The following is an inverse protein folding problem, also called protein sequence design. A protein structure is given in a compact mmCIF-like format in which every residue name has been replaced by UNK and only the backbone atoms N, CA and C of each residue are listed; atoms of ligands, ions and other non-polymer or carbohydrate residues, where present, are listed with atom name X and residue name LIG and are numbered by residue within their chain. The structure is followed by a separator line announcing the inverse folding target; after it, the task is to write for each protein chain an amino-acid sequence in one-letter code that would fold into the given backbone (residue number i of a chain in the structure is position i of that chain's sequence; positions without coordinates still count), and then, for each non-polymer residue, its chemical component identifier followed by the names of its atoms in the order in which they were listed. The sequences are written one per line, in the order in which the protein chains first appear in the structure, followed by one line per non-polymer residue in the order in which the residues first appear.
data_IF_215257777408
#
_entry.id   IF_215257777408
#
_cell.length_a   1.000
_cell.length_b   1.000
_cell.length_c   1.000
_cell.angle_alpha   90.00
_cell.angle_beta   90.00
_cell.angle_gamma   90.00
#
_symmetry.space_group_name_H-M   'P 1'
#
loop_
_entity.id
_entity.type
_entity.pdbx_description
1 polymer ?
#
# COMPACT_ATOMS: atom_id res chain seq x y z
N UNK A 1 -48.18 -63.87 36.57
CA UNK A 1 -47.72 -62.33 36.52
C UNK A 1 -47.19 -62.19 35.92
N UNK A 2 -46.63 -61.37 34.81
CA UNK A 2 -46.92 -60.02 34.39
C UNK A 2 -45.51 -59.71 34.50
N UNK A 3 -45.05 -58.84 32.97
CA UNK A 3 -43.81 -57.88 32.84
C UNK A 3 -42.24 -57.88 32.99
N UNK A 4 -41.61 -57.63 32.46
CA UNK A 4 -41.27 -56.37 31.14
C UNK A 4 -40.31 -57.28 30.35
N UNK A 5 -40.10 -56.94 29.15
CA UNK A 5 -38.93 -57.13 28.07
C UNK A 5 -38.38 -55.62 28.23
N UNK A 6 -37.15 -55.52 27.98
CA UNK A 6 -36.23 -54.54 28.01
C UNK A 6 -36.18 -53.93 26.57
N UNK A 7 -36.35 -52.85 26.10
CA UNK A 7 -36.22 -52.75 24.69
C UNK A 7 -34.98 -51.70 24.60
N UNK A 8 -33.83 -52.10 24.51
CA UNK A 8 -32.63 -51.75 23.83
C UNK A 8 -33.10 -50.58 23.07
N UNK A 9 -32.70 -48.96 23.12
CA UNK A 9 -32.79 -48.39 22.50
C UNK A 9 -31.14 -47.97 22.23
N UNK A 10 -31.27 -48.19 20.73
CA UNK A 10 -30.13 -47.71 19.66
C UNK A 10 -30.78 -46.29 19.42
N UNK A 11 -29.90 -45.09 20.22
CA UNK A 11 -29.65 -43.75 19.81
C UNK A 11 -29.15 -43.69 18.51
N UNK A 12 -29.39 -43.54 17.41
CA UNK A 12 -28.31 -43.54 16.49
C UNK A 12 -28.19 -41.89 16.06
N UNK A 13 -26.67 -41.88 16.19
CA UNK A 13 -26.10 -40.60 17.02
C UNK A 13 -26.22 -39.72 14.72
N UNK A 14 -27.17 -38.65 14.71
CA UNK A 14 -26.92 -38.06 13.63
C UNK A 14 -25.93 -37.41 13.51
N UNK A 15 -24.66 -37.51 12.80
CA UNK A 15 -23.61 -36.71 12.34
C UNK A 15 -24.12 -35.58 11.38
N UNK A 16 -24.64 -34.62 11.92
CA UNK A 16 -24.46 -33.42 11.00
C UNK A 16 -22.93 -32.80 10.69
N UNK A 17 -22.73 -32.97 9.28
CA UNK A 17 -21.85 -32.25 8.27
C UNK A 17 -21.98 -31.13 8.45
N UNK A 18 -21.96 -30.19 9.05
CA UNK A 18 -21.54 -28.78 8.75
C UNK A 18 -20.82 -28.73 7.66
N UNK A 19 -20.76 -28.13 6.95
CA UNK A 19 -19.99 -27.87 5.34
C UNK A 19 -19.73 -26.25 5.72
N UNK A 20 -18.50 -26.22 6.44
CA UNK A 20 -17.82 -24.58 7.12
C UNK A 20 -17.71 -24.06 5.23
N UNK A 21 -18.78 -22.90 5.00
CA UNK A 21 -18.76 -22.08 3.43
C UNK A 21 -17.34 -21.20 4.31
N UNK A 22 -16.08 -21.57 3.94
CA UNK A 22 -14.99 -20.72 4.14
C UNK A 22 -15.69 -19.32 3.37
N UNK A 23 -15.81 -18.23 4.01
CA UNK A 23 -15.82 -16.66 3.66
C UNK A 23 -14.51 -16.70 1.98
N UNK A 24 -15.29 -16.38 1.03
CA UNK A 24 -14.76 -16.25 0.04
C UNK A 24 -13.39 -14.94 0.31
N UNK A 25 -12.71 -15.55 0.00
CA UNK A 25 -11.16 -13.96 -0.11
C UNK A 25 -11.89 -13.14 -0.44
N UNK A 26 -11.80 -11.53 -0.04
CA UNK A 26 -12.21 -10.50 -0.43
C UNK A 26 -11.17 -10.47 -2.16
N UNK A 27 -11.75 -10.16 -3.22
CA UNK A 27 -10.44 -9.56 -3.93
C UNK A 27 -10.24 -8.29 -3.65
N UNK A 28 -10.19 -8.46 -2.72
CA UNK A 28 -9.58 -6.62 -1.77
C UNK A 28 -7.98 -6.64 -1.95
N UNK A 29 -7.85 -5.99 -3.07
CA UNK A 29 -6.53 -5.66 -2.99
C UNK A 29 -5.41 -5.42 -2.40
N UNK A 30 -4.24 -6.68 -2.76
CA UNK A 30 -3.70 -7.39 -1.93
C UNK A 30 -2.85 -5.32 -1.65
N UNK A 31 -2.84 -5.11 -0.53
CA UNK A 31 -2.29 -3.74 -0.39
C UNK A 31 -0.69 -4.07 -0.27
N UNK A 32 0.44 -3.35 -0.97
CA UNK A 32 1.48 -3.63 -1.41
C UNK A 32 2.21 -3.48 -0.21
N UNK A 33 3.00 -4.36 0.47
CA UNK A 33 3.66 -4.65 1.32
C UNK A 33 4.38 -3.68 2.03
N UNK A 34 5.04 -2.74 0.88
CA UNK A 34 5.47 -1.79 1.38
C UNK A 34 5.07 -0.60 1.95
N UNK A 35 3.19 -0.20 2.64
CA UNK A 35 3.15 0.10 3.34
C UNK A 35 2.54 0.06 4.99
N UNK A 36 3.29 -1.10 4.80
CA UNK A 36 3.50 -1.63 6.58
C UNK A 36 4.07 -0.69 7.74
N UNK A 37 4.93 -0.37 7.47
CA UNK A 37 5.59 0.53 7.98
C UNK A 37 5.85 2.32 7.81
N UNK A 38 4.74 2.13 7.08
CA UNK A 38 4.57 3.63 6.66
C UNK A 38 2.83 4.17 6.80
N UNK A 39 2.47 5.59 7.48
CA UNK A 39 1.33 5.59 7.64
C UNK A 39 1.29 6.97 7.20
N UNK A 40 -0.13 7.73 6.71
CA UNK A 40 -0.47 9.34 6.47
C UNK A 40 -1.21 9.21 6.92
N UNK A 41 -1.58 10.48 8.05
CA UNK A 41 -2.10 10.79 9.00
C UNK A 41 -2.81 11.80 8.13
N UNK A 42 -4.50 12.19 8.11
CA UNK A 42 -5.49 13.18 7.99
C UNK A 42 -5.45 13.89 9.29
N UNK A 43 -5.23 14.66 10.01
CA UNK A 43 -5.79 15.47 10.89
C UNK A 43 -6.38 16.40 10.87
N UNK A 44 -7.52 17.05 12.14
CA UNK A 44 -8.17 17.89 12.41
C UNK A 44 -7.56 19.10 12.05
N UNK A 45 -8.02 20.39 11.60
CA UNK A 45 -7.35 21.72 11.59
C UNK A 45 -6.70 21.80 10.20
N UNK A 46 -6.53 20.74 9.49
CA UNK A 46 -6.25 20.47 8.00
C UNK A 46 -4.11 20.57 8.29
N UNK A 47 -4.47 19.69 9.74
CA UNK A 47 -2.40 19.45 9.22
C UNK A 47 -2.28 17.79 8.76
N UNK A 48 -1.78 17.46 8.36
CA UNK A 48 -1.46 16.20 7.58
C UNK A 48 -0.11 15.67 8.24
N UNK A 49 0.68 14.44 8.69
CA UNK A 49 1.38 14.16 9.03
C UNK A 49 1.74 12.44 8.42
N UNK A 50 3.09 12.55 7.92
CA UNK A 50 3.43 11.09 7.71
C UNK A 50 4.71 10.25 8.99
N UNK A 51 4.14 9.38 9.27
CA UNK A 51 5.06 8.66 9.89
C UNK A 51 5.51 7.09 9.60
N UNK A 52 6.45 7.34 9.78
CA UNK A 52 7.80 5.67 9.13
C UNK A 52 8.25 5.27 10.12
N UNK A 53 7.98 4.05 10.29
CA UNK A 53 8.74 3.01 11.22
C UNK A 53 10.36 2.64 10.73
N UNK A 54 11.43 2.97 11.65
CA UNK A 54 12.85 2.46 10.63
C UNK A 54 13.46 1.33 12.36
N UNK A 55 13.61 0.52 12.43
CA UNK A 55 14.18 -0.27 13.04
C UNK A 55 13.23 0.26 15.04
N UNK A 56 13.23 0.50 16.23
CA UNK A 56 12.83 0.76 16.45
C UNK A 56 12.20 2.65 17.05
N UNK A 57 12.77 3.40 16.10
CA UNK A 57 12.15 4.61 15.92
C UNK A 57 11.26 4.65 14.61
N UNK A 58 10.26 5.73 15.07
CA UNK A 58 9.39 6.13 14.62
C UNK A 58 9.57 7.73 13.67
N UNK A 59 10.06 7.96 12.39
CA UNK A 59 10.34 9.29 11.97
C UNK A 59 9.31 9.92 11.53
N UNK A 60 8.39 11.15 12.11
CA UNK A 60 7.83 11.64 12.04
C UNK A 60 8.15 12.94 10.90
N UNK A 61 7.32 13.33 9.32
CA UNK A 61 7.37 14.15 8.77
C UNK A 61 6.12 14.96 8.90
N UNK A 62 6.22 16.48 9.28
CA UNK A 62 5.68 17.56 9.63
C UNK A 62 5.57 18.29 8.58
N UNK A 63 4.51 19.22 8.09
CA UNK A 63 4.55 19.97 6.78
C UNK A 63 5.96 21.25 7.49
N UNK A 64 6.30 21.06 8.44
CA UNK A 64 7.36 22.46 8.93
C UNK A 64 8.81 21.35 9.67
N UNK A 65 8.59 20.21 9.81
CA UNK A 65 9.52 19.76 10.38
C UNK A 65 9.72 17.71 10.15
N UNK A 66 10.65 17.38 10.33
CA UNK A 66 10.94 15.81 10.46
C UNK A 66 11.64 15.64 12.12
N UNK A 67 11.14 14.68 12.50
CA UNK A 67 11.36 14.69 13.94
C UNK A 67 11.48 12.56 13.95
N UNK A 68 12.51 12.23 14.75
CA UNK A 68 12.44 10.91 14.87
C UNK A 68 12.29 11.07 16.55
N UNK A 69 10.92 9.76 16.69
CA UNK A 69 10.18 9.79 17.39
C UNK A 69 11.21 8.00 17.94
N UNK A 70 10.88 8.31 19.58
CA UNK A 70 11.43 6.87 20.42
C UNK A 70 9.80 6.34 21.13
N UNK A 71 10.05 4.92 20.92
CA UNK A 71 9.16 4.34 21.30
C UNK A 71 8.86 4.64 23.21
N UNK A 72 7.52 4.67 23.57
CA UNK A 72 7.38 4.91 24.87
C UNK A 72 6.87 4.16 25.54
N UNK A 73 7.37 3.19 26.87
CA UNK A 73 6.38 2.29 27.22
C UNK A 73 6.56 0.66 26.46
N UNK A 74 5.84 -0.48 27.24
CA UNK A 74 5.83 -1.56 26.17
C UNK A 74 5.71 -2.10 24.99
N UNK A 75 6.03 -3.00 24.38
CA UNK A 75 5.31 -3.32 23.03
C UNK A 75 3.98 -3.34 22.50
N UNK A 76 3.17 -3.12 23.91
CA UNK A 76 1.78 -3.48 23.41
C UNK A 76 1.02 -1.69 23.25
N UNK A 77 2.31 -0.92 23.46
CA UNK A 77 1.56 0.56 23.80
C UNK A 77 2.53 1.28 22.35
N UNK A 78 1.70 1.89 21.52
CA UNK A 78 1.93 2.09 20.17
C UNK A 78 2.48 3.93 20.42
N UNK A 79 2.59 3.90 21.63
CA UNK A 79 2.85 6.04 21.99
C UNK A 79 4.85 6.12 21.35
N UNK A 80 4.42 6.93 20.82
CA UNK A 80 5.85 7.65 20.47
C UNK A 80 6.43 8.86 20.51
N UNK A 81 7.63 9.25 21.19
CA UNK A 81 7.67 10.45 21.89
C UNK A 81 9.36 11.40 20.96
N UNK A 82 9.25 12.71 21.25
CA UNK A 82 10.16 13.56 21.18
C UNK A 82 10.33 14.50 22.43
N UNK A 83 10.79 15.56 22.48
CA UNK A 83 11.20 16.25 23.09
C UNK A 83 9.56 17.34 23.24
N UNK A 84 9.20 17.57 21.61
CA UNK A 84 8.46 18.68 21.90
C UNK A 84 7.00 17.94 21.19
N UNK A 85 6.92 16.68 20.78
CA UNK A 85 5.83 16.25 20.42
C UNK A 85 5.67 14.50 20.67
N UNK A 86 4.20 14.41 20.94
CA UNK A 86 3.75 13.17 21.42
C UNK A 86 2.64 12.31 19.93
N UNK A 87 3.02 11.23 19.98
CA UNK A 87 2.70 10.39 18.59
C UNK A 87 1.81 8.91 19.30
N UNK A 88 0.75 9.12 19.61
CA UNK A 88 -0.39 8.19 19.86
C UNK A 88 -0.41 7.56 18.90
N UNK A 89 -0.42 6.29 18.16
CA UNK A 89 -1.59 5.55 17.00
C UNK A 89 -2.35 4.75 17.71
N UNK A 90 -3.09 4.86 17.21
CA UNK A 90 -4.59 3.72 17.62
C UNK A 90 -4.65 2.78 16.10
N UNK A 91 -5.90 1.67 15.90
CA UNK A 91 -5.86 0.94 14.73
C UNK A 91 -6.40 1.63 13.66
N UNK A 92 -7.35 2.46 13.59
CA UNK A 92 -7.69 3.57 12.85
C UNK A 92 -7.21 4.70 12.60
N UNK A 93 -5.89 5.32 13.09
CA UNK A 93 -5.54 6.63 13.32
C UNK A 93 -4.63 7.03 13.86
N UNK A 94 -4.84 8.07 14.95
CA UNK A 94 -3.66 8.69 15.57
C UNK A 94 -4.25 9.93 16.90
N UNK A 95 -3.55 9.84 17.81
CA UNK A 95 -3.72 11.24 18.69
C UNK A 95 -2.03 11.90 18.24
N UNK A 96 -2.21 12.97 18.05
CA UNK A 96 -0.64 13.82 17.63
C UNK A 96 -0.53 15.14 18.63
N UNK A 97 0.20 15.36 19.40
CA UNK A 97 0.24 16.55 20.18
C UNK A 97 1.82 17.14 19.83
N UNK A 98 1.60 18.64 19.42
CA UNK A 98 2.57 19.40 19.05
C UNK A 98 2.75 20.45 19.98
N UNK A 99 3.61 20.22 20.94
CA UNK A 99 3.59 21.52 22.06
C UNK A 99 2.40 21.36 22.95
N UNK A 100 1.48 22.34 22.98
CA UNK A 100 0.72 22.63 23.57
C UNK A 100 -0.73 22.51 22.69
N UNK A 101 -0.56 21.63 21.16
CA UNK A 101 -1.79 21.58 20.27
C UNK A 101 -2.09 20.21 20.39
N UNK A 102 -3.09 20.09 20.26
CA UNK A 102 -3.79 18.37 20.05
C UNK A 102 -4.65 18.18 18.73
N UNK A 103 -4.13 16.95 18.46
CA UNK A 103 -5.28 16.89 17.05
C UNK A 103 -5.36 15.03 17.29
N UNK A 104 -6.40 14.99 16.48
CA UNK A 104 -7.12 13.64 16.17
C UNK A 104 -7.23 13.81 14.65
N UNK A 105 -6.26 12.47 14.08
CA UNK A 105 -6.21 12.41 13.50
C UNK A 105 -6.86 10.81 12.37
N UNK A 106 -6.99 10.59 11.56
CA UNK A 106 -7.69 9.15 10.79
C UNK A 106 -5.96 8.87 9.72
N UNK A 107 -6.08 7.71 10.21
CA UNK A 107 -4.91 7.03 9.02
C UNK A 107 -5.52 6.62 7.71
N UNK A 108 -4.96 7.17 6.58
CA UNK A 108 -5.30 7.35 4.98
C UNK A 108 -4.46 6.20 4.56
N UNK A 109 -4.40 4.35 4.50
CA UNK A 109 -3.84 3.85 3.74
C UNK A 109 -3.51 3.82 2.75
N UNK A 110 -4.33 4.43 1.55
CA UNK A 110 -4.35 4.50 0.42
C UNK A 110 -3.09 5.77 0.02
N UNK A 111 -2.84 6.69 0.96
CA UNK A 111 -1.94 7.82 0.96
C UNK A 111 -0.64 7.03 1.40
N UNK A 112 -0.64 6.34 2.08
CA UNK A 112 0.21 5.58 2.56
C UNK A 112 1.45 4.33 1.51
N UNK A 113 0.44 4.44 0.87
CA UNK A 113 1.05 2.93 -0.16
C UNK A 113 1.86 4.22 -1.22
N UNK A 114 1.34 5.17 -1.71
CA UNK A 114 2.14 6.42 -2.65
C UNK A 114 3.41 7.16 -1.39
N UNK A 115 3.13 7.63 -0.27
CA UNK A 115 3.97 8.08 0.37
C UNK A 115 5.35 6.58 0.75
N UNK A 116 5.04 5.71 1.48
CA UNK A 116 5.75 4.60 1.61
C UNK A 116 6.91 4.76 -0.29
N UNK A 117 6.26 4.62 -1.16
CA UNK A 117 6.74 4.54 -2.43
C UNK A 117 8.11 6.05 -2.19
N UNK A 118 7.79 6.63 -2.02
CA UNK A 118 8.49 8.25 -2.40
C UNK A 118 9.23 7.95 -1.30
N UNK A 119 9.71 7.61 -0.09
CA UNK A 119 10.14 7.32 1.07
C UNK A 119 11.09 6.23 0.89
N UNK A 120 10.71 5.34 -0.47
CA UNK A 120 11.72 4.31 -0.55
C UNK A 120 12.66 4.72 -2.04
N UNK A 121 12.54 5.67 -1.79
CA UNK A 121 13.23 6.52 -2.92
C UNK A 121 12.78 6.61 -4.29
N UNK A 122 12.14 6.39 -4.62
CA UNK A 122 11.52 6.07 -6.10
C UNK A 122 10.62 7.65 -6.74
N UNK A 123 11.12 7.98 -7.53
CA UNK A 123 10.72 9.40 -8.38
C UNK A 123 9.32 8.93 -9.35
N UNK A 124 8.81 7.83 -9.29
CA UNK A 124 7.47 7.89 -10.10
C UNK A 124 6.97 6.48 -9.67
N UNK A 125 5.30 6.25 -9.55
CA UNK A 125 4.76 5.30 -9.39
C UNK A 125 3.31 5.39 -9.92
N UNK A 126 3.50 4.22 -11.40
CA UNK A 126 1.84 3.84 -11.64
C UNK A 126 1.39 2.74 -11.33
N UNK A 127 0.27 2.50 -11.32
CA UNK A 127 -0.54 1.50 -10.95
C UNK A 127 -1.90 1.14 -12.15
N UNK A 128 -2.13 -0.04 -12.04
CA UNK A 128 -3.54 -0.34 -12.62
C UNK A 128 -4.16 -1.63 -12.28
N UNK A 129 -5.81 -1.71 -13.01
CA UNK A 129 -6.18 -2.51 -12.36
C UNK A 129 -6.84 -3.91 -12.37
N UNK A 130 -6.83 -3.97 -13.82
CA UNK A 130 -7.09 -5.12 -14.57
C UNK A 130 -6.65 -5.38 -15.59
N UNK A 131 -5.08 -6.13 -15.57
CA UNK A 131 -4.72 -6.89 -14.33
C UNK A 131 -4.61 -6.17 -13.45
N UNK A 132 -4.54 -6.34 -12.07
CA UNK A 132 -3.67 -5.34 -10.95
C UNK A 132 -2.21 -5.65 -11.34
N UNK A 133 -1.62 -4.45 -11.02
CA UNK A 133 -0.60 -4.00 -11.37
C UNK A 133 0.12 -2.58 -10.45
N UNK A 134 1.33 -2.79 -10.13
CA UNK A 134 2.19 -1.36 -10.08
C UNK A 134 3.23 -1.20 -10.61
N UNK A 135 3.68 -0.34 -10.99
CA UNK A 135 5.61 0.02 -11.48
C UNK A 135 5.82 1.26 -10.69
N UNK A 136 7.02 1.05 -9.38
CA UNK A 136 7.90 1.72 -9.38
C UNK A 136 9.49 2.23 -9.55
N UNK A 137 9.24 3.77 -10.68
CA UNK A 137 10.54 4.10 -11.16
C UNK A 137 11.61 4.68 -10.29
N UNK A 138 12.64 4.48 -9.77
CA UNK A 138 13.21 5.10 -9.32
C UNK A 138 14.93 5.37 -9.80
N UNK A 139 15.48 6.45 -10.02
CA UNK A 139 17.38 6.74 -10.37
C UNK A 139 18.09 6.20 -9.87
N UNK A 140 17.99 6.24 -8.29
CA UNK A 140 19.30 5.74 -7.45
C UNK A 140 18.64 4.41 -6.74
N UNK A 141 17.22 3.58 -6.68
CA UNK A 141 17.08 2.70 -6.50
C UNK A 141 16.65 1.32 -7.85
N UNK A 142 16.76 0.15 -7.48
CA UNK A 142 16.35 -0.54 -8.35
C UNK A 142 14.67 -0.47 -8.46
N UNK A 143 13.90 -0.24 -10.03
CA UNK A 143 12.54 0.04 -10.32
C UNK A 143 12.39 -1.41 -10.30
N UNK A 144 10.96 -1.47 -9.74
CA UNK A 144 10.18 -2.86 -10.02
C UNK A 144 8.98 -2.75 -10.77
N UNK A 145 8.19 -3.82 -11.16
CA UNK A 145 7.06 -4.12 -12.06
C UNK A 145 6.71 -5.13 -11.08
N UNK A 146 5.43 -5.22 -10.76
CA UNK A 146 4.47 -6.03 -9.61
C UNK A 146 3.54 -6.46 -10.37
N UNK A 147 3.25 -7.49 -10.93
CA UNK A 147 1.99 -7.76 -11.44
C UNK A 147 1.73 -8.83 -10.93
N UNK A 148 0.36 -9.19 -11.38
CA UNK A 148 -0.35 -10.69 -10.62
C UNK A 148 -0.89 -10.43 -8.97
N UNK A 149 -1.16 -9.02 -8.58
CA UNK A 149 -2.04 -9.34 -7.61
C UNK A 149 -0.23 -9.18 -6.73
N UNK A 150 0.70 -9.09 -6.86
CA UNK A 150 1.82 -9.22 -5.90
C UNK A 150 3.19 -10.05 -6.12
N UNK A 151 2.16 -11.62 -6.87
CA UNK A 151 2.58 -12.74 -6.82
C UNK A 151 3.85 -12.79 -7.22
N UNK A 152 3.79 -12.12 -8.83
CA UNK A 152 5.10 -11.85 -9.95
C UNK A 152 5.30 -10.18 -9.42
N UNK A 153 7.14 -10.16 -9.58
CA UNK A 153 7.93 -9.47 -9.23
C UNK A 153 8.91 -9.36 -10.08
N UNK A 154 9.03 -8.06 -11.24
CA UNK A 154 10.54 -8.08 -11.79
C UNK A 154 11.20 -6.64 -11.53
N UNK A 155 12.37 -6.86 -11.32
CA UNK A 155 13.51 -5.61 -10.30
C UNK A 155 14.18 -5.41 -11.48
N UNK A 156 14.49 -4.14 -11.91
CA UNK A 156 15.25 -4.00 -13.37
C UNK A 156 16.18 -2.82 -12.66
N UNK A 157 17.16 -2.21 -13.70
CA UNK A 157 17.84 -1.23 -13.33
C UNK A 157 16.93 -0.32 -14.77
N UNK A 158 16.80 0.86 -14.33
CA UNK A 158 16.08 1.68 -14.84
C UNK A 158 17.26 2.54 -15.94
N UNK A 159 17.00 2.03 -17.46
CA UNK A 159 18.40 2.81 -18.59
C UNK A 159 17.72 4.22 -18.68
N UNK A 160 18.69 5.20 -18.98
CA UNK A 160 18.68 6.55 -19.60
C UNK A 160 17.15 6.87 -20.58
N UNK A 161 16.28 7.45 -19.69
CA UNK A 161 14.81 7.70 -21.01
C UNK A 161 15.43 8.07 -22.55
N UNK A 162 14.54 7.12 -23.32
CA UNK A 162 14.26 7.40 -24.53
C UNK A 162 13.68 9.31 -24.68
N UNK A 163 14.71 9.76 -25.24
CA UNK A 163 13.59 11.16 -25.47
C UNK A 163 12.70 11.08 -27.19
N UNK A 164 11.34 10.97 -26.60
CA UNK A 164 11.07 10.99 -28.12
C UNK A 164 10.45 12.12 -28.47
N UNK A 165 10.30 12.46 -29.74
CA UNK A 165 10.13 13.98 -30.34
C UNK A 165 8.88 14.48 -30.04
N UNK A 166 7.78 13.79 -29.38
CA UNK A 166 6.93 14.73 -28.78
C UNK A 166 6.86 14.73 -27.19
N UNK A 167 6.94 16.00 -26.44
CA UNK A 167 6.67 16.69 -25.63
C UNK A 167 5.53 16.06 -25.07
N UNK A 168 6.26 15.99 -23.28
CA UNK A 168 4.87 14.98 -22.10
C UNK A 168 5.53 13.17 -22.39
N UNK A 169 6.43 12.63 -23.43
CA UNK A 169 6.71 11.39 -23.11
C UNK A 169 7.45 11.28 -22.80
N UNK A 170 7.74 9.96 -21.68
CA UNK A 170 9.02 9.32 -21.57
C UNK A 170 8.86 7.64 -22.03
N UNK A 171 10.10 7.49 -22.62
CA UNK A 171 9.86 5.87 -22.93
C UNK A 171 10.91 5.04 -22.64
N UNK A 172 10.90 3.94 -21.68
CA UNK A 172 11.86 3.04 -21.56
C UNK A 172 12.30 1.92 -22.17
N UNK A 173 13.33 1.92 -22.83
CA UNK A 173 13.21 0.07 -22.92
C UNK A 173 14.45 -0.73 -22.35
N UNK A 174 14.03 -2.22 -22.02
CA UNK A 174 14.84 -2.93 -20.65
C UNK A 174 14.47 -3.66 -22.28
N UNK A 175 16.05 -4.24 -23.00
CA UNK A 175 15.44 -5.82 -24.15
C UNK A 175 15.69 -6.72 -23.41
N UNK A 176 16.94 -7.08 -22.65
CA UNK A 176 17.33 -8.25 -22.01
C UNK A 176 15.71 -8.86 -20.69
N UNK A 177 14.92 -7.65 -20.89
CA UNK A 177 13.76 -8.24 -19.85
C UNK A 177 12.78 -8.13 -20.90
N UNK A 178 13.28 -7.91 -21.84
CA UNK A 178 11.20 -7.83 -23.42
C UNK A 178 10.54 -6.97 -22.65
N UNK A 179 11.39 -5.78 -21.56
CA UNK A 179 10.05 -4.97 -20.95
C UNK A 179 10.56 -3.48 -21.71
N UNK A 180 8.98 -2.66 -21.90
CA UNK A 180 8.95 -1.18 -21.95
C UNK A 180 7.80 -0.99 -21.44
N UNK A 181 8.13 0.64 -21.40
CA UNK A 181 7.42 1.33 -20.75
C UNK A 181 7.45 2.72 -20.93
N UNK A 182 6.11 3.01 -21.22
CA UNK A 182 5.90 4.30 -21.93
C UNK A 182 4.84 5.40 -20.63
N UNK A 183 5.09 6.72 -20.09
CA UNK A 183 4.66 7.40 -19.58
C UNK A 183 4.31 8.20 -20.73
N UNK A 184 3.24 9.01 -20.05
CA UNK A 184 2.55 9.79 -21.01
C UNK A 184 2.31 10.75 -20.43
N UNK A 185 2.65 12.83 -20.11
CA UNK A 185 2.31 13.38 -19.07
C UNK A 185 0.50 13.86 -19.79
N UNK A 186 -0.51 13.14 -19.51
CA UNK A 186 -1.65 13.52 -19.77
C UNK A 186 -2.49 12.50 -18.44
N UNK A 187 -3.60 13.76 -18.21
CA UNK A 187 -4.48 13.26 -17.70
C UNK A 187 -5.31 11.83 -17.40
N UNK A 188 -5.47 11.19 -16.26
CA UNK A 188 -5.74 9.33 -16.41
C UNK A 188 -6.50 9.63 -14.97
N UNK A 189 -7.74 9.65 -15.58
CA UNK A 189 -8.66 9.15 -14.41
C UNK A 189 -8.72 7.34 -14.02
N UNK A 190 -8.49 6.86 -13.04
CA UNK A 190 -8.49 5.56 -12.35
C UNK A 190 -10.03 5.40 -12.33
N UNK A 191 -10.17 4.01 -13.29
CA UNK A 191 -11.84 3.82 -13.51
C UNK A 191 -12.39 2.87 -12.20
N UNK A 192 -11.44 2.70 -11.01
CA UNK A 192 -11.94 2.01 -10.07
C UNK A 192 -12.49 2.88 -8.70
N UNK A 193 -11.41 4.22 -8.89
CA UNK A 193 -11.51 5.04 -7.85
C UNK A 193 -11.68 6.37 -7.88
N UNK A 194 -11.92 6.61 -9.41
CA UNK A 194 -11.90 7.81 -9.50
C UNK A 194 -10.91 8.86 -9.51
N UNK A 195 -10.10 8.75 -8.84
CA UNK A 195 -8.45 9.30 -8.69
C UNK A 195 -8.29 10.04 -9.59
N UNK A 196 -7.73 11.00 -10.17
CA UNK A 196 -6.78 11.97 -11.74
C UNK A 196 -5.63 11.76 -11.20
N UNK A 197 -4.73 11.57 -11.91
CA UNK A 197 -3.71 10.94 -12.33
C UNK A 197 -2.82 12.28 -13.32
N UNK A 198 -1.57 12.78 -13.33
CA UNK A 198 -0.93 13.20 -14.17
C UNK A 198 -0.44 12.60 -14.93
N UNK A 199 -0.52 11.67 -15.28
CA UNK A 199 0.08 10.83 -16.13
C UNK A 199 -1.14 9.35 -16.55
N UNK A 200 -0.88 8.62 -17.88
CA UNK A 200 -0.65 7.43 -18.55
C UNK A 200 0.37 6.60 -18.24
N UNK A 201 0.25 5.27 -18.02
CA UNK A 201 1.40 4.14 -18.27
C UNK A 201 0.88 3.27 -19.20
N UNK A 202 1.60 2.71 -19.65
CA UNK A 202 1.38 1.45 -20.67
C UNK A 202 3.04 0.68 -20.54
N UNK A 203 2.82 -0.37 -20.00
CA UNK A 203 3.75 -1.43 -19.67
C UNK A 203 4.03 -2.42 -20.71
N UNK A 204 4.87 -3.15 -21.75
CA UNK A 204 4.97 -4.19 -22.46
C UNK A 204 5.92 -5.30 -21.78
N UNK A 205 5.42 -6.19 -21.24
CA UNK A 205 6.52 -7.33 -20.80
C UNK A 205 6.46 -9.01 -21.98
N UNK A 206 6.89 -8.99 -22.31
CA UNK A 206 6.81 -10.12 -23.27
C UNK A 206 5.86 -9.86 -24.17
N UNK A 207 4.76 -10.98 -23.95
CA UNK A 207 3.29 -10.90 -24.70
C UNK A 207 2.08 -9.83 -23.62
N UNK A 208 2.67 -9.57 -22.51
CA UNK A 208 2.02 -8.85 -21.61
C UNK A 208 1.34 -7.34 -21.64
N UNK A 209 0.60 -6.88 -22.15
CA UNK A 209 0.28 -5.49 -22.06
C UNK A 209 -0.56 -4.91 -21.10
N UNK A 210 0.09 -3.71 -20.46
CA UNK A 210 -0.30 -3.02 -19.20
C UNK A 210 -0.76 -1.62 -19.48
N UNK A 211 -2.17 -1.31 -18.80
CA UNK A 211 -2.21 0.31 -19.05
C UNK A 211 -2.93 0.70 -17.51
N UNK A 212 -2.98 2.02 -16.99
CA UNK A 212 -2.77 2.52 -16.03
C UNK A 212 -2.60 3.77 -15.87
N UNK A 213 -2.81 4.47 -14.40
CA UNK A 213 -2.67 5.61 -14.17
C UNK A 213 -1.48 5.78 -13.44
N UNK A 214 -0.35 6.80 -13.43
CA UNK A 214 0.46 7.14 -12.71
C UNK A 214 1.04 8.62 -12.29
N UNK A 215 1.37 9.03 -11.16
CA UNK A 215 2.13 10.49 -10.71
C UNK A 215 3.49 9.74 -10.20
N UNK A 216 4.12 11.23 -11.13
CA UNK A 216 5.71 11.37 -10.38
C UNK A 216 5.58 11.70 -8.88
N UNK A 217 6.74 11.35 -7.84
CA UNK A 217 6.99 11.57 -6.34
C UNK A 217 7.72 12.35 -5.85
N UNK A 218 7.11 13.40 -5.74
CA UNK A 218 7.77 14.59 -5.21
C UNK A 218 7.79 14.82 -3.71
#
# INVERSE_FOLDING_TARGET
MRFAGRRLGLTAMLLLGGCSLLPAADPGWSQPAAANNTWVYRCDQGLEAVARAEGERLWLFLPRQTLSLERVGGSQESRFQSESVTLLRTTTGAQLRVGEQSYQCVNDPRAAVWEASKLNGFDFRGVGNEPGWYLEIGRGVPSQLVTDYGSTRLVFDLPEAETESTAGVTLYRIPQEKLAIRIEALSCNDSMSGEVFSSRVEVVWGALRLRGCGRPLH
#
